data_IF_668103960825
#
_entry.id   IF_668103960825
#
_cell.length_a   1.000
_cell.length_b   1.000
_cell.length_c   1.000
_cell.angle_alpha   90.00
_cell.angle_beta   90.00
_cell.angle_gamma   90.00
#
_symmetry.space_group_name_H-M   'P 1'
#
loop_
_entity.id
_entity.type
_entity.pdbx_description
1 polymer ?
#
# COMPACT_ATOMS: atom_id res chain seq x y z
N UNK A 1 7.09 -11.32 -35.27
CA UNK A 1 5.49 -10.93 -34.65
C UNK A 1 4.63 -11.58 -34.08
N UNK A 2 4.68 -11.60 -32.73
CA UNK A 2 3.43 -12.50 -32.51
C UNK A 2 2.22 -12.17 -31.66
N UNK A 3 1.36 -12.01 -32.61
CA UNK A 3 -0.38 -11.81 -32.34
C UNK A 3 -0.47 -11.67 -30.91
N UNK A 4 -0.78 -10.49 -29.98
CA UNK A 4 -2.51 -10.23 -29.04
C UNK A 4 -2.80 -11.22 -29.53
N UNK A 5 -2.93 -12.33 -28.63
CA UNK A 5 -4.29 -13.14 -28.54
C UNK A 5 -4.76 -12.82 -26.57
N UNK A 6 -6.07 -11.68 -27.33
CA UNK A 6 -6.70 -11.38 -26.19
C UNK A 6 -7.94 -12.55 -25.90
N UNK A 7 -7.50 -13.46 -24.37
CA UNK A 7 -8.44 -14.12 -24.26
C UNK A 7 -9.37 -14.18 -23.16
N UNK A 8 -10.26 -14.00 -23.14
CA UNK A 8 -11.27 -14.32 -21.80
C UNK A 8 -10.76 -15.45 -21.18
N UNK A 9 -10.13 -16.31 -21.22
CA UNK A 9 -9.49 -16.81 -20.20
C UNK A 9 -7.98 -16.34 -19.33
N UNK A 10 -7.65 -15.08 -19.37
CA UNK A 10 -6.63 -14.52 -19.07
C UNK A 10 -6.91 -13.75 -17.82
N UNK A 11 -8.57 -13.31 -17.89
CA UNK A 11 -9.33 -12.54 -17.15
C UNK A 11 -9.91 -13.23 -15.96
N UNK A 12 -10.47 -14.17 -16.29
CA UNK A 12 -10.86 -15.42 -15.71
C UNK A 12 -9.90 -16.08 -14.70
N UNK A 13 -8.82 -15.97 -15.42
CA UNK A 13 -7.45 -16.92 -14.51
C UNK A 13 -7.19 -15.70 -13.38
N UNK A 14 -7.21 -14.07 -13.99
CA UNK A 14 -6.87 -13.05 -12.47
C UNK A 14 -7.97 -12.99 -11.79
N UNK A 15 -9.33 -13.13 -12.05
CA UNK A 15 -10.25 -13.31 -11.38
C UNK A 15 -10.58 -14.52 -10.53
N UNK A 16 -10.30 -15.52 -10.78
CA UNK A 16 -9.37 -16.86 -9.59
C UNK A 16 -8.48 -16.59 -9.21
N UNK A 17 -7.36 -15.89 -9.32
CA UNK A 17 -6.00 -15.60 -8.14
C UNK A 17 -6.67 -14.73 -7.53
N UNK A 18 -7.46 -14.01 -7.42
CA UNK A 18 -7.80 -12.53 -6.72
C UNK A 18 -8.58 -13.43 -5.75
N UNK A 19 -10.05 -14.05 -5.91
CA UNK A 19 -10.90 -14.68 -5.13
C UNK A 19 -9.74 -15.36 -4.20
N UNK A 20 -8.62 -16.22 -4.58
CA UNK A 20 -7.40 -16.91 -3.75
C UNK A 20 -6.89 -16.49 -2.58
N UNK A 21 -6.76 -15.20 -3.79
CA UNK A 21 -5.87 -13.96 -2.58
C UNK A 21 -6.94 -13.43 -1.67
N UNK A 22 -8.36 -13.09 -1.36
CA UNK A 22 -9.05 -12.58 -0.83
C UNK A 22 -9.38 -13.64 0.14
N UNK A 23 -9.59 -15.39 -0.08
CA UNK A 23 -9.58 -16.36 0.77
C UNK A 23 -8.28 -16.29 1.43
N UNK A 24 -7.49 -16.50 0.93
CA UNK A 24 -5.89 -16.27 2.00
C UNK A 24 -5.62 -15.41 3.09
N UNK A 25 -6.37 -14.05 2.68
CA UNK A 25 -6.49 -12.84 3.69
C UNK A 25 -7.43 -13.28 4.47
N UNK A 26 -8.81 -13.73 4.00
CA UNK A 26 -10.15 -13.84 4.97
C UNK A 26 -9.23 -14.90 6.21
N UNK A 27 -8.88 -15.83 5.84
CA UNK A 27 -8.23 -17.06 6.16
C UNK A 27 -7.26 -16.25 7.89
N UNK A 28 -6.17 -15.38 7.22
CA UNK A 28 -5.26 -15.33 7.83
C UNK A 28 -6.12 -14.51 9.15
N UNK A 29 -6.82 -13.31 8.42
CA UNK A 29 -7.57 -12.79 9.42
C UNK A 29 -8.64 -13.01 10.50
N UNK A 30 -8.95 -14.56 10.57
CA UNK A 30 -9.49 -15.23 11.31
C UNK A 30 -8.63 -16.48 12.33
N UNK A 31 -7.36 -16.37 11.81
CA UNK A 31 -6.18 -17.08 12.35
C UNK A 31 -6.03 -15.89 13.73
N UNK A 32 -5.52 -17.32 14.89
CA UNK A 32 -5.11 -16.80 16.43
C UNK A 32 -4.20 -15.69 16.16
N UNK A 33 -4.59 -14.72 16.84
CA UNK A 33 -3.53 -13.37 16.72
C UNK A 33 -2.43 -13.54 17.45
N UNK A 34 -0.82 -13.44 16.23
CA UNK A 34 0.13 -13.59 16.48
C UNK A 34 1.29 -15.33 15.89
N UNK A 35 -0.28 -15.51 15.58
CA UNK A 35 0.15 -16.94 14.82
C UNK A 35 1.10 -16.36 13.40
N UNK A 36 1.70 -17.51 12.76
CA UNK A 36 2.39 -16.97 11.31
C UNK A 36 1.73 -16.91 10.64
N UNK A 37 0.56 -17.28 10.41
CA UNK A 37 -0.63 -17.14 9.72
C UNK A 37 -1.45 -15.67 9.63
N UNK A 38 -1.59 -15.43 10.51
CA UNK A 38 -2.21 -14.04 10.85
C UNK A 38 -0.84 -13.50 10.46
N UNK A 39 0.19 -13.14 11.54
CA UNK A 39 1.54 -12.44 10.63
C UNK A 39 1.40 -11.99 9.36
N UNK A 40 1.15 -13.21 8.37
CA UNK A 40 1.57 -13.05 6.97
C UNK A 40 0.26 -12.22 6.71
N UNK A 41 -0.60 -12.50 6.99
CA UNK A 41 -1.78 -11.72 6.64
C UNK A 41 -1.86 -10.19 6.95
N UNK A 42 -1.34 -9.92 7.85
CA UNK A 42 -1.29 -8.31 8.33
C UNK A 42 -0.17 -7.63 7.51
N UNK A 43 1.17 -8.12 7.39
CA UNK A 43 2.06 -8.08 6.53
C UNK A 43 1.44 -7.64 4.90
N UNK A 44 1.05 -8.52 4.34
CA UNK A 44 0.13 -8.23 3.15
C UNK A 44 -0.32 -7.09 2.75
N UNK A 45 -1.70 -6.97 3.90
CA UNK A 45 -2.45 -5.81 4.10
C UNK A 45 -2.03 -4.54 3.88
N UNK A 46 -0.75 -4.50 5.04
CA UNK A 46 0.00 -3.18 5.70
C UNK A 46 0.50 -3.13 3.76
N UNK A 47 1.35 -3.95 2.89
CA UNK A 47 1.57 -3.73 1.42
C UNK A 47 0.30 -2.68 0.54
N UNK A 48 -0.47 -3.71 0.65
CA UNK A 48 -1.53 -3.21 0.27
C UNK A 48 -1.96 -1.87 0.53
N UNK A 49 -2.18 -1.01 2.26
CA UNK A 49 -2.56 -0.06 2.59
C UNK A 49 -1.56 0.87 2.00
N UNK A 50 -0.22 0.63 2.14
CA UNK A 50 0.95 1.31 1.47
C UNK A 50 0.86 1.92 0.01
N UNK A 51 0.59 1.17 -1.04
CA UNK A 51 0.13 1.49 -1.87
C UNK A 51 -1.21 2.44 -2.11
N UNK A 52 -2.01 2.40 -1.66
CA UNK A 52 -3.29 3.33 -1.51
C UNK A 52 -3.33 4.61 -1.18
N UNK A 53 -2.29 4.47 -0.24
CA UNK A 53 -1.59 6.08 0.92
C UNK A 53 -0.71 6.71 -0.26
N UNK A 54 0.35 5.86 -1.20
CA UNK A 54 1.13 6.35 -2.37
C UNK A 54 0.51 6.84 -3.26
N UNK A 55 -0.45 6.66 -3.59
CA UNK A 55 -1.55 6.50 -5.23
C UNK A 55 -2.27 7.88 -4.55
N UNK A 56 -2.63 8.01 -3.06
CA UNK A 56 -3.17 9.39 -2.50
C UNK A 56 -2.47 10.43 -2.38
N UNK A 57 -1.00 10.32 -1.86
CA UNK A 57 0.16 11.15 -1.71
C UNK A 57 0.37 11.66 -3.12
N UNK A 58 0.82 10.82 -4.22
CA UNK A 58 0.59 11.31 -5.59
C UNK A 58 -0.21 12.25 -6.14
N UNK A 59 -1.51 11.97 -5.94
CA UNK A 59 -2.90 12.60 -6.39
C UNK A 59 -2.88 13.98 -5.33
N UNK A 60 -2.27 14.18 -4.32
CA UNK A 60 -2.62 15.41 -3.70
C UNK A 60 -1.56 16.29 -4.21
N UNK A 61 0.01 15.65 -4.02
CA UNK A 61 0.91 16.26 -4.49
C UNK A 61 0.51 16.75 -6.39
N UNK A 62 -0.22 16.12 -6.98
CA UNK A 62 -0.75 16.75 -8.26
C UNK A 62 -1.67 17.81 -8.12
N UNK A 63 -2.68 17.69 -7.57
CA UNK A 63 -3.81 18.68 -7.04
C UNK A 63 -3.10 19.54 -6.25
N UNK A 64 -2.21 19.62 -5.67
CA UNK A 64 -1.58 20.99 -4.84
C UNK A 64 -0.43 21.60 -6.21
N UNK A 65 -0.36 20.89 -7.35
CA UNK A 65 0.36 21.57 -8.17
C UNK A 65 -0.59 22.51 -9.00
N UNK A 66 -0.44 24.20 -8.93
CA UNK A 66 -0.84 24.83 -10.28
C UNK A 66 -0.98 24.30 -11.24
N UNK A 67 -2.23 24.33 -11.77
CA UNK A 67 -2.63 23.57 -12.98
C UNK A 67 -2.04 24.75 -14.20
N UNK A 68 -0.80 24.74 -14.60
CA UNK A 68 -0.16 25.72 -15.43
C UNK A 68 -1.09 25.93 -16.95
N UNK A 69 -1.79 26.54 -16.68
CA UNK A 69 -2.81 27.13 -17.97
C UNK A 69 -3.29 26.27 -18.82
N UNK A 70 -4.18 26.82 -19.83
CA UNK A 70 -5.10 26.53 -20.92
C UNK A 70 -5.16 25.40 -21.60
N UNK A 71 -3.73 24.54 -21.57
CA UNK A 71 -3.29 23.34 -21.95
C UNK A 71 -3.29 22.05 -21.62
N UNK A 72 -3.76 21.59 -20.20
CA UNK A 72 -3.49 20.84 -19.62
C UNK A 72 -5.07 19.83 -19.82
N UNK A 73 -4.84 19.21 -21.21
CA UNK A 73 -5.93 18.45 -21.99
C UNK A 73 -6.15 17.42 -21.39
N UNK A 74 -7.53 16.74 -20.98
CA UNK A 74 -7.78 15.52 -20.38
C UNK A 74 -6.79 14.32 -21.01
N UNK A 75 -6.77 14.33 -21.96
CA UNK A 75 -5.55 13.33 -22.74
C UNK A 75 -4.10 12.91 -21.63
N UNK A 76 -3.53 14.05 -21.42
CA UNK A 76 -2.33 14.33 -20.26
C UNK A 76 -2.64 13.87 -19.10
N UNK A 77 -3.76 14.07 -18.65
CA UNK A 77 -4.11 13.36 -16.70
C UNK A 77 -4.40 12.43 -17.17
N UNK A 78 -4.67 11.71 -18.14
CA UNK A 78 -5.04 10.34 -18.19
C UNK A 78 -3.86 9.24 -18.57
N UNK A 79 -3.09 9.83 -19.10
CA UNK A 79 -1.25 9.34 -19.59
C UNK A 79 -0.66 9.47 -18.14
N UNK A 80 -0.60 10.55 -17.49
CA UNK A 80 -0.07 10.93 -15.53
C UNK A 80 -0.85 9.72 -14.93
N UNK A 81 -1.93 9.68 -15.17
CA UNK A 81 -2.80 8.44 -14.16
C UNK A 81 -1.81 7.35 -14.54
N UNK A 82 -1.76 6.83 -15.49
CA UNK A 82 -0.87 5.23 -16.30
C UNK A 82 0.65 5.55 -15.53
N UNK A 83 0.91 6.76 -16.00
CA UNK A 83 2.23 6.30 -15.37
C UNK A 83 2.46 6.68 -13.92
N UNK A 84 1.54 7.02 -12.85
CA UNK A 84 1.45 7.01 -11.56
C UNK A 84 1.53 5.61 -11.02
N UNK A 85 0.42 5.02 -11.87
CA UNK A 85 0.19 3.44 -11.64
C UNK A 85 1.36 2.72 -11.64
N UNK A 86 1.93 2.85 -12.78
CA UNK A 86 3.17 2.09 -12.86
C UNK A 86 4.63 2.48 -11.76
N UNK A 87 4.14 3.66 -11.53
CA UNK A 87 5.53 3.91 -10.29
C UNK A 87 4.74 3.92 -9.02
N UNK A 88 3.64 3.75 -8.81
CA UNK A 88 3.01 2.79 -7.41
C UNK A 88 3.45 1.43 -7.75
N UNK A 89 2.98 0.91 -8.28
CA UNK A 89 3.72 -0.92 -8.28
C UNK A 89 5.29 -0.86 -8.20
N UNK A 90 6.10 -0.29 -9.24
CA UNK A 90 7.64 -0.10 -8.66
C UNK A 90 7.72 0.27 -7.51
N UNK A 91 7.60 1.49 -6.59
CA UNK A 91 7.51 1.61 -5.69
C UNK A 91 7.26 1.00 -4.53
N UNK A 92 6.19 0.38 -4.57
CA UNK A 92 5.35 -0.93 -3.80
C UNK A 92 6.18 -2.08 -3.55
N UNK A 93 6.91 -2.05 -4.00
CA UNK A 93 7.87 -3.44 -4.90
C UNK A 93 8.88 -3.05 -3.62
N UNK A 94 9.82 -2.10 -3.67
CA UNK A 94 10.92 -1.98 -2.66
C UNK A 94 10.60 -1.41 -1.25
N UNK A 95 9.12 -0.86 -1.14
CA UNK A 95 8.63 -0.67 0.30
C UNK A 95 9.72 1.17 0.82
N UNK A 96 8.58 1.61 1.08
CA UNK A 96 9.11 2.94 1.18
C UNK A 96 9.28 2.79 3.22
N UNK A 97 8.73 1.78 3.88
CA UNK A 97 9.24 1.36 4.81
C UNK A 97 7.61 1.56 6.00
N UNK A 98 6.39 1.86 5.37
CA UNK A 98 5.19 2.25 5.74
C UNK A 98 4.51 0.82 6.51
N UNK A 99 4.49 0.21 5.22
CA UNK A 99 4.23 -1.17 5.28
C UNK A 99 4.68 -2.07 6.74
N UNK A 100 5.51 -1.84 6.98
CA UNK A 100 6.23 -2.25 7.58
C UNK A 100 6.08 -1.81 9.24
N UNK A 101 5.44 -0.19 9.83
CA UNK A 101 5.07 0.33 10.43
C UNK A 101 3.35 0.17 11.01
N UNK A 102 2.28 -0.60 9.50
CA UNK A 102 1.41 -0.38 9.69
C UNK A 102 1.14 -1.94 10.37
N UNK A 103 2.37 -2.55 9.99
CA UNK A 103 1.78 -4.13 9.72
C UNK A 103 2.30 -3.94 11.74
N UNK A 104 3.22 -3.41 12.18
CA UNK A 104 3.57 -3.30 13.63
C UNK A 104 2.63 -3.08 14.51
N UNK A 105 1.85 -1.67 14.17
CA UNK A 105 0.52 -1.15 15.04
C UNK A 105 -0.62 -2.08 14.52
N UNK A 106 -0.58 -3.28 13.37
CA UNK A 106 -1.92 -4.12 13.55
C UNK A 106 -1.62 -4.96 14.27
N UNK A 107 -0.29 -5.45 14.32
CA UNK A 107 0.24 -6.84 14.59
C UNK A 107 0.21 -6.67 16.72
N UNK A 108 0.46 -5.61 16.64
CA UNK A 108 0.22 -4.89 18.48
C UNK A 108 -1.45 -5.00 18.63
N UNK A 109 -2.00 -4.98 17.86
CA UNK A 109 -3.58 -5.08 18.40
C UNK A 109 -4.11 -3.63 18.38
N UNK A 110 -3.92 -2.32 17.86
CA UNK A 110 -5.05 -1.10 18.08
C UNK A 110 -4.78 -0.82 19.82
N UNK A 111 -3.63 -0.74 19.87
CA UNK A 111 -3.17 -0.02 20.95
C UNK A 111 -1.76 0.83 20.76
N UNK A 112 -1.57 2.52 20.56
CA UNK A 112 -1.09 3.41 20.78
C UNK A 112 -0.39 3.11 22.27
N UNK A 113 0.20 1.82 22.31
CA UNK A 113 1.15 1.82 23.82
C UNK A 113 1.64 2.88 23.69
N UNK A 114 1.58 4.05 24.86
CA UNK A 114 2.41 4.97 25.14
C UNK A 114 4.00 4.25 25.02
N UNK A 115 4.38 4.53 24.53
CA UNK A 115 5.89 4.12 24.70
C UNK A 115 6.49 4.86 25.52
N UNK A 116 6.72 4.78 26.86
CA UNK A 116 7.22 5.28 27.99
C UNK A 116 8.66 5.99 26.98
N UNK A 117 8.50 6.78 26.38
CA UNK A 117 9.79 7.81 26.48
C UNK A 117 10.77 7.37 27.68
N UNK A 118 11.90 6.98 27.47
CA UNK A 118 13.00 6.93 28.77
C UNK A 118 12.85 8.80 28.91
N UNK A 119 12.44 9.27 30.04
CA UNK A 119 12.23 10.40 30.48
C UNK A 119 13.60 10.43 31.54
N UNK A 120 14.41 10.64 30.87
CA UNK A 120 16.13 10.74 31.24
C UNK A 120 16.39 11.58 30.42
N UNK A 121 15.82 12.55 30.59
CA UNK A 121 16.80 13.78 30.37
C UNK A 121 17.61 14.00 31.68
N UNK A 122 19.21 14.36 31.56
CA UNK A 122 20.15 14.16 32.69
C UNK A 122 19.27 15.91 33.32
N UNK A 123 19.19 15.74 34.47
CA UNK A 123 19.31 16.70 35.03
C UNK A 123 20.77 17.26 35.11
N UNK A 124 20.28 18.15 34.70
CA UNK A 124 21.80 19.05 34.76
C UNK A 124 21.66 19.48 36.08
N UNK A 125 22.58 19.63 36.89
CA UNK A 125 23.14 20.17 38.13
C UNK A 125 23.65 21.55 38.15
N UNK A 126 22.84 22.36 39.02
CA UNK A 126 22.75 23.74 38.82
C UNK A 126 23.29 24.02 40.53
#
# INVERSE_FOLDING_TARGET
>A
MTPLSNKPADMQQMLSMDSRSLEGLKRGARAERGSEEFNAAVDKVAVQFESIFLQMALKSMRDATPEGGLFTDSSTKTYQGMYDQELVQKLSGKGLGLASEIARQLKAGAGVGGEDFPSTFPKTDR
#
